data_IF_590733061626
#
_entry.id   IF_590733061626
#
_cell.length_a   1.000
_cell.length_b   1.000
_cell.length_c   1.000
_cell.angle_alpha   90.00
_cell.angle_beta   90.00
_cell.angle_gamma   90.00
#
_symmetry.space_group_name_H-M   'P 1'
#
loop_
_entity.id
_entity.type
_entity.pdbx_description
1 polymer ?
#
# COMPACT_ATOMS: atom_id res chain seq x y z
N UNK A 1 -37.75 -33.14 58.04
CA UNK A 1 -37.30 -32.71 56.56
C UNK A 1 -36.25 -31.61 56.84
N UNK A 2 -34.78 -31.93 57.00
CA UNK A 2 -33.85 -32.99 56.06
C UNK A 2 -32.76 -31.36 55.52
N UNK A 3 -32.58 -30.49 55.58
CA UNK A 3 -31.07 -30.96 56.22
C UNK A 3 -30.60 -29.91 56.98
N UNK A 4 -29.61 -30.45 57.99
CA UNK A 4 -28.67 -29.16 58.57
C UNK A 4 -26.99 -30.28 58.20
N UNK A 5 -25.86 -29.80 58.79
CA UNK A 5 -25.48 -28.47 58.78
C UNK A 5 -23.40 -29.02 57.85
N UNK A 6 -22.39 -28.10 58.14
CA UNK A 6 -21.23 -27.96 57.93
C UNK A 6 -20.31 -27.13 57.76
N UNK A 7 -19.76 -26.00 58.63
CA UNK A 7 -19.08 -25.43 58.89
C UNK A 7 -17.47 -26.19 59.02
N UNK A 8 -16.56 -26.17 58.36
CA UNK A 8 -15.04 -25.91 58.93
C UNK A 8 -13.93 -27.06 57.84
N UNK A 9 -12.92 -26.37 58.14
CA UNK A 9 -11.52 -27.23 57.79
C UNK A 9 -11.04 -27.03 56.26
N UNK A 10 -9.60 -26.57 55.65
CA UNK A 10 -8.66 -25.83 56.38
C UNK A 10 -8.11 -25.44 55.32
N UNK A 11 -6.91 -24.46 55.92
CA UNK A 11 -5.41 -24.15 55.55
C UNK A 11 -4.64 -24.86 54.54
N UNK A 12 -4.08 -24.75 53.71
CA UNK A 12 -2.78 -24.95 53.37
C UNK A 12 -2.11 -23.60 52.38
N UNK A 13 -1.15 -23.04 53.05
CA UNK A 13 0.31 -22.66 52.52
C UNK A 13 0.63 -21.71 51.38
N UNK A 14 0.29 -20.29 51.97
CA UNK A 14 0.71 -19.30 52.01
C UNK A 14 2.72 -18.73 51.86
N UNK A 15 3.25 -18.81 50.98
CA UNK A 15 4.73 -18.28 50.57
C UNK A 15 5.60 -19.30 49.86
N UNK A 16 5.73 -18.75 48.74
CA UNK A 16 7.03 -18.74 48.57
C UNK A 16 7.05 -18.01 47.16
N UNK A 17 8.31 -16.59 46.40
CA UNK A 17 8.63 -15.67 45.42
C UNK A 17 8.90 -16.17 44.55
N UNK A 18 9.09 -15.63 43.07
CA UNK A 18 8.74 -14.35 42.82
C UNK A 18 8.87 -13.96 41.66
N UNK A 19 8.53 -12.99 41.26
CA UNK A 19 8.54 -12.75 39.56
C UNK A 19 7.18 -11.67 38.75
N UNK A 20 6.71 -10.51 39.08
CA UNK A 20 6.55 -9.32 38.16
C UNK A 20 7.35 -9.15 37.08
N UNK A 21 6.78 -9.06 35.92
CA UNK A 21 7.88 -8.58 34.65
C UNK A 21 7.81 -6.96 34.56
N UNK A 22 8.65 -6.95 34.63
CA UNK A 22 8.88 -5.11 34.77
C UNK A 22 8.41 -5.25 33.58
N UNK A 23 7.45 -3.55 33.35
CA UNK A 23 6.94 -2.92 32.60
C UNK A 23 8.36 -2.25 32.08
N UNK A 24 8.31 -2.55 30.54
CA UNK A 24 9.17 -1.84 29.57
C UNK A 24 9.07 -0.92 29.64
N UNK A 25 10.08 0.16 30.07
CA UNK A 25 9.65 1.72 30.18
C UNK A 25 10.29 1.91 28.74
N UNK A 26 10.27 1.54 27.54
CA UNK A 26 10.31 1.81 26.43
C UNK A 26 8.85 2.45 25.82
N UNK A 27 8.06 1.64 26.55
CA UNK A 27 6.51 2.43 26.10
C UNK A 27 6.24 3.98 26.93
N UNK A 28 6.66 4.57 27.50
CA UNK A 28 6.52 5.58 27.74
C UNK A 28 7.24 6.68 26.71
N UNK A 29 8.31 5.84 25.98
CA UNK A 29 8.78 7.45 24.43
C UNK A 29 7.93 6.96 23.06
N UNK A 30 6.63 6.21 23.53
CA UNK A 30 5.79 6.14 22.15
C UNK A 30 4.71 7.65 22.46
N UNK A 31 4.43 7.69 23.73
CA UNK A 31 3.54 8.46 23.53
C UNK A 31 3.63 10.14 23.47
N UNK A 32 5.09 10.75 23.49
CA UNK A 32 5.76 12.20 23.57
C UNK A 32 5.55 12.68 22.10
N UNK A 33 5.88 11.92 21.12
CA UNK A 33 5.97 12.51 19.38
C UNK A 33 4.98 12.61 18.66
N UNK A 34 3.62 13.22 18.79
CA UNK A 34 2.66 13.79 18.43
C UNK A 34 3.23 15.55 18.14
N UNK A 35 4.00 16.23 19.14
CA UNK A 35 3.95 17.23 19.00
C UNK A 35 5.47 17.70 18.11
N UNK A 36 4.82 18.82 17.42
CA UNK A 36 5.69 20.01 16.70
C UNK A 36 6.97 19.46 16.54
N UNK A 37 7.41 18.99 14.93
CA UNK A 37 8.64 19.32 13.97
C UNK A 37 9.58 20.91 14.87
N UNK A 38 10.52 20.53 15.62
CA UNK A 38 11.25 21.47 15.65
C UNK A 38 12.69 20.88 15.79
N UNK A 39 13.46 21.88 14.51
CA UNK A 39 14.77 21.42 13.78
C UNK A 39 15.84 21.10 14.76
N UNK A 40 16.47 20.29 15.06
CA UNK A 40 17.81 20.28 15.54
C UNK A 40 18.99 20.48 14.50
N UNK A 41 19.81 21.02 14.92
CA UNK A 41 21.27 21.32 14.47
C UNK A 41 21.83 20.18 13.59
N UNK A 42 22.22 20.92 12.20
CA UNK A 42 23.22 20.05 11.36
C UNK A 42 24.40 19.29 12.20
N UNK A 43 24.92 18.00 11.44
CA UNK A 43 26.03 17.98 11.12
C UNK A 43 26.07 16.58 10.36
N UNK A 44 26.98 16.77 9.26
CA UNK A 44 27.18 15.93 8.30
C UNK A 44 26.36 14.47 7.90
N UNK A 45 24.96 14.62 7.26
CA UNK A 45 24.65 13.32 6.21
C UNK A 45 23.58 14.28 4.77
N UNK A 46 23.34 13.23 4.20
CA UNK A 46 22.88 13.62 2.70
C UNK A 46 21.40 15.07 2.90
N UNK A 47 21.64 15.96 2.26
CA UNK A 47 20.37 16.63 2.54
C UNK A 47 19.18 15.67 2.58
N UNK A 48 18.18 15.81 3.41
CA UNK A 48 16.91 15.73 3.04
C UNK A 48 16.21 16.15 2.22
N UNK A 49 15.62 15.64 0.92
CA UNK A 49 14.68 16.08 0.22
C UNK A 49 13.83 17.36 1.16
N UNK A 50 13.63 18.34 0.19
CA UNK A 50 13.08 19.23 1.18
C UNK A 50 11.69 18.85 1.71
N UNK A 51 10.60 19.36 2.67
CA UNK A 51 9.64 18.60 3.49
C UNK A 51 8.31 18.81 2.88
N UNK A 52 7.52 17.59 2.34
CA UNK A 52 6.81 17.52 2.02
C UNK A 52 5.87 18.54 1.61
N UNK A 53 5.39 19.41 3.14
CA UNK A 53 4.49 20.54 2.99
C UNK A 53 5.77 21.69 2.09
N UNK A 54 6.62 21.84 1.44
CA UNK A 54 7.56 22.59 0.93
C UNK A 54 7.91 22.46 -0.56
N UNK A 55 6.82 22.42 -2.10
CA UNK A 55 6.80 22.48 -2.86
C UNK A 55 8.16 22.67 -3.42
N UNK A 56 8.22 22.29 -4.40
CA UNK A 56 9.26 23.11 -5.09
C UNK A 56 9.37 24.45 -5.61
N UNK A 57 10.34 24.91 -5.80
CA UNK A 57 10.85 26.45 -5.76
C UNK A 57 10.08 26.52 -7.04
N UNK A 58 9.13 27.27 -7.51
CA UNK A 58 8.60 27.26 -8.89
C UNK A 58 7.76 26.47 -9.59
N UNK A 59 7.51 25.24 -8.56
CA UNK A 59 6.43 24.19 -9.01
C UNK A 59 7.42 22.64 -9.52
N UNK A 60 6.57 21.77 -9.42
CA UNK A 60 6.76 20.56 -9.94
C UNK A 60 6.74 20.34 -11.31
N UNK A 61 5.85 20.83 -11.88
CA UNK A 61 5.38 20.79 -13.49
C UNK A 61 6.34 22.12 -14.37
N UNK A 62 6.50 21.59 -15.54
CA UNK A 62 7.06 22.42 -16.67
C UNK A 62 6.23 22.47 -17.59
N UNK A 63 5.40 23.44 -17.91
CA UNK A 63 4.44 23.87 -18.45
C UNK A 63 5.25 24.85 -20.28
N UNK A 64 6.13 24.64 -20.03
CA UNK A 64 7.00 25.41 -21.35
C UNK A 64 7.01 24.39 -22.23
N UNK A 65 7.24 23.22 -21.83
CA UNK A 65 6.88 21.60 -23.09
C UNK A 65 5.28 21.52 -23.13
N UNK A 66 5.05 21.17 -24.71
CA UNK A 66 3.69 20.52 -24.68
C UNK A 66 3.53 19.00 -25.05
N UNK A 67 3.00 17.87 -24.09
CA UNK A 67 2.22 18.11 -23.23
C UNK A 67 3.39 18.54 -22.37
N UNK A 68 2.58 19.46 -20.81
CA UNK A 68 3.54 19.78 -19.91
C UNK A 68 4.01 18.24 -18.98
N UNK A 69 5.34 18.76 -18.28
CA UNK A 69 6.06 17.46 -18.12
C UNK A 69 6.56 17.60 -16.62
N UNK A 70 6.95 16.97 -15.53
CA UNK A 70 7.30 16.75 -14.04
C UNK A 70 8.47 16.94 -14.50
N UNK A 71 9.14 17.99 -13.57
CA UNK A 71 10.76 18.08 -13.70
C UNK A 71 11.59 17.36 -12.91
N UNK A 72 12.55 17.00 -12.95
CA UNK A 72 13.07 15.79 -12.58
C UNK A 72 14.30 15.81 -11.45
N UNK A 73 13.20 16.37 -10.67
CA UNK A 73 13.60 17.20 -9.00
C UNK A 73 14.41 16.17 -8.23
N UNK A 74 15.18 15.57 -8.06
CA UNK A 74 15.58 14.36 -6.48
C UNK A 74 15.29 14.85 -5.43
N UNK A 75 15.83 15.81 -5.45
CA UNK A 75 15.61 16.49 -4.02
C UNK A 75 14.57 16.97 -3.28
N UNK A 76 13.78 16.49 -4.16
CA UNK A 76 11.82 17.07 -3.46
C UNK A 76 10.88 15.83 -3.93
N UNK A 77 10.19 15.62 -3.04
CA UNK A 77 9.20 14.33 -3.58
C UNK A 77 8.01 15.21 -4.22
N UNK A 78 7.51 14.83 -5.41
CA UNK A 78 6.79 15.15 -6.56
C UNK A 78 5.32 14.27 -6.81
N UNK A 79 5.20 13.28 -6.21
CA UNK A 79 4.03 12.25 -6.05
C UNK A 79 4.26 11.25 -5.32
N UNK A 80 4.38 11.70 -4.34
CA UNK A 80 4.17 10.05 -3.00
C UNK A 80 3.07 9.60 -3.17
N UNK A 81 3.01 8.54 -3.33
CA UNK A 81 1.90 7.27 -3.54
C UNK A 81 1.75 6.42 -2.30
N UNK A 82 2.88 5.74 -1.63
CA UNK A 82 3.19 4.96 -0.61
C UNK A 82 3.94 5.13 0.07
N UNK A 83 3.80 4.64 1.21
CA UNK A 83 4.84 4.56 2.73
C UNK A 83 4.89 3.25 3.03
N UNK A 84 6.18 2.55 3.65
CA UNK A 84 6.06 1.60 4.25
C UNK A 84 7.38 1.96 5.86
N UNK A 85 7.24 0.68 6.84
CA UNK A 85 7.70 1.90 7.79
C UNK A 85 8.06 0.01 8.33
N UNK A 86 9.41 -0.37 8.31
CA UNK A 86 10.01 -1.68 9.02
C UNK A 86 9.64 -1.27 10.37
N UNK A 87 10.26 -2.66 11.09
CA UNK A 87 10.65 -2.78 12.49
C UNK A 87 11.40 -2.04 13.18
N UNK A 88 12.68 -1.50 12.48
CA UNK A 88 13.95 -0.93 12.85
C UNK A 88 13.46 0.51 12.86
N UNK A 89 11.99 0.54 12.55
CA UNK A 89 12.08 2.36 12.34
C UNK A 89 12.97 3.23 11.36
N UNK A 90 12.65 2.62 10.07
CA UNK A 90 12.47 3.13 8.76
C UNK A 90 11.39 3.01 8.17
N UNK A 91 11.54 4.37 7.46
CA UNK A 91 10.59 4.71 6.38
C UNK A 91 10.85 4.78 5.10
N UNK A 92 10.62 4.08 4.31
CA UNK A 92 10.81 3.60 2.59
C UNK A 92 9.11 4.36 2.25
N UNK A 93 9.65 6.17 1.21
CA UNK A 93 8.67 6.43 0.70
C UNK A 93 9.30 6.05 -0.81
N UNK A 94 7.66 5.75 -0.95
CA UNK A 94 7.59 6.02 -2.97
C UNK A 94 7.06 6.30 -3.37
N UNK A 95 7.54 7.12 -4.52
CA UNK A 95 7.56 8.82 -5.13
C UNK A 95 7.50 8.35 -6.38
N UNK A 96 6.08 8.37 -7.24
CA UNK A 96 6.49 8.44 -8.20
C UNK A 96 6.77 9.29 -9.56
N UNK A 97 7.02 10.21 -9.14
CA UNK A 97 7.68 11.06 -10.03
C UNK A 97 6.48 11.97 -10.79
N UNK A 98 5.21 11.48 -10.66
CA UNK A 98 4.25 11.89 -11.44
C UNK A 98 3.39 12.95 -10.62
N UNK A 99 3.12 14.07 -11.09
CA UNK A 99 2.58 15.27 -10.26
C UNK A 99 1.51 15.92 -11.00
N UNK A 100 0.59 15.95 -10.13
CA UNK A 100 -0.72 16.37 -10.89
C UNK A 100 -1.19 17.81 -10.73
N UNK A 101 -1.48 18.48 -11.85
CA UNK A 101 -1.86 20.04 -12.04
C UNK A 101 -2.91 20.34 -11.59
N UNK A 102 -3.55 21.70 -11.53
CA UNK A 102 -4.56 22.33 -10.99
C UNK A 102 -5.67 21.85 -11.31
N UNK A 103 -5.93 21.73 -12.97
CA UNK A 103 -6.86 20.73 -13.96
C UNK A 103 -6.90 18.92 -13.70
N UNK A 104 -6.15 18.81 -13.10
CA UNK A 104 -6.54 17.29 -13.20
C UNK A 104 -5.02 16.51 -13.70
N UNK A 105 -4.57 17.47 -14.87
CA UNK A 105 -4.10 16.65 -15.25
C UNK A 105 -2.62 16.07 -14.71
N UNK A 106 -2.41 14.22 -15.51
CA UNK A 106 -1.45 13.31 -13.96
C UNK A 106 -0.36 14.16 -15.14
N UNK A 107 1.04 14.70 -15.28
CA UNK A 107 1.73 14.94 -16.12
C UNK A 107 3.18 14.13 -16.38
N UNK A 108 3.52 13.59 -17.48
CA UNK A 108 4.74 12.68 -17.27
C UNK A 108 5.92 12.57 -16.06
N UNK A 109 6.63 11.80 -16.26
CA UNK A 109 7.60 11.95 -15.06
C UNK A 109 8.93 12.41 -16.15
N UNK A 110 9.95 12.73 -15.68
CA UNK A 110 11.20 13.11 -15.79
C UNK A 110 12.15 12.50 -15.33
N UNK A 111 13.41 12.33 -15.59
CA UNK A 111 14.75 11.70 -15.07
C UNK A 111 15.37 12.23 -13.58
N UNK A 112 15.21 11.97 -12.78
CA UNK A 112 15.23 12.15 -11.39
C UNK A 112 14.21 12.42 -10.32
N UNK A 113 12.78 11.59 -11.14
CA UNK A 113 11.75 11.96 -10.28
C UNK A 113 11.37 10.45 -9.81
N UNK A 114 10.93 9.55 -10.63
CA UNK A 114 10.40 8.09 -9.74
C UNK A 114 11.92 7.76 -8.80
N UNK A 115 11.79 7.83 -7.52
CA UNK A 115 12.78 7.39 -6.53
C UNK A 115 11.62 7.18 -5.35
N UNK A 116 13.09 5.79 -4.70
CA UNK A 116 12.53 5.03 -3.62
C UNK A 116 13.34 6.27 -2.44
N UNK A 117 12.98 6.79 -1.43
CA UNK A 117 13.69 7.74 -0.16
C UNK A 117 13.55 6.76 0.87
N UNK A 118 14.55 6.59 1.80
CA UNK A 118 14.84 6.06 2.72
C UNK A 118 15.14 7.08 4.11
N UNK A 119 14.35 7.03 4.72
CA UNK A 119 14.24 7.86 5.82
C UNK A 119 14.50 7.27 7.45
N UNK A 120 15.80 7.67 8.31
CA UNK A 120 15.67 7.14 9.55
C UNK A 120 14.70 7.82 10.40
N UNK A 121 13.36 7.08 11.23
CA UNK A 121 12.40 7.55 11.98
C UNK A 121 12.89 8.07 13.51
N UNK A 122 14.48 7.59 13.55
CA UNK A 122 14.98 7.60 14.87
C UNK A 122 15.74 9.17 15.17
N UNK A 123 16.22 9.53 14.21
CA UNK A 123 17.11 11.02 13.82
C UNK A 123 16.26 12.01 12.71
N UNK A 124 15.26 11.30 12.08
CA UNK A 124 14.82 11.93 11.35
C UNK A 124 16.15 12.69 9.50
N UNK A 125 16.58 11.77 9.55
CA UNK A 125 17.89 11.78 8.41
C UNK A 125 17.39 10.97 7.28
N UNK A 126 17.42 11.36 5.99
CA UNK A 126 17.74 10.32 4.74
C UNK A 126 18.99 9.66 4.66
N UNK A 127 18.61 8.40 4.93
CA UNK A 127 19.87 7.34 4.51
C UNK A 127 20.25 6.71 3.45
N UNK A 128 19.02 7.02 2.26
CA UNK A 128 19.23 7.23 0.96
C UNK A 128 18.60 7.08 0.23
N UNK A 129 18.37 7.28 -0.90
CA UNK A 129 17.52 7.67 -2.32
C UNK A 129 18.08 7.07 -3.39
N UNK A 130 17.04 6.40 -4.15
CA UNK A 130 17.59 5.45 -4.82
C UNK A 130 16.18 5.96 -6.32
N UNK A 131 17.17 6.90 -7.61
CA UNK A 131 16.53 7.23 -8.54
C UNK A 131 16.78 6.14 -9.56
N UNK A 132 15.18 6.27 -9.73
CA UNK A 132 15.31 5.35 -11.21
C UNK A 132 16.05 5.82 -12.41
N UNK A 133 16.51 4.94 -13.48
CA UNK A 133 16.83 5.16 -14.39
C UNK A 133 15.43 5.64 -15.39
N UNK A 134 15.26 6.00 -16.95
CA UNK A 134 14.10 5.42 -17.99
C UNK A 134 14.24 3.96 -17.89
N UNK A 135 14.89 3.37 -18.07
CA UNK A 135 14.68 1.28 -18.38
C UNK A 135 14.47 0.91 -17.20
N UNK A 136 14.33 1.42 -16.16
CA UNK A 136 13.80 0.44 -14.80
C UNK A 136 11.99 1.39 -14.54
N UNK A 137 12.06 2.49 -14.58
CA UNK A 137 10.94 3.44 -14.21
C UNK A 137 10.95 4.07 -15.42
N UNK A 138 9.89 4.00 -16.74
CA UNK A 138 10.08 5.27 -17.66
C UNK A 138 8.79 5.95 -17.58
N UNK A 139 8.54 7.03 -18.13
CA UNK A 139 8.11 8.33 -17.63
C UNK A 139 6.26 7.92 -17.64
N UNK A 140 6.05 7.00 -17.98
CA UNK A 140 4.80 7.12 -17.34
C UNK A 140 4.36 5.50 -16.70
N UNK A 141 5.58 5.51 -15.55
CA UNK A 141 5.46 4.29 -14.62
C UNK A 141 4.38 5.56 -13.53
N UNK A 142 3.91 4.65 -12.68
CA UNK A 142 3.04 4.96 -11.49
C UNK A 142 3.51 3.85 -10.63
N UNK A 143 4.52 4.27 -9.84
CA UNK A 143 5.01 3.45 -8.28
C UNK A 143 3.72 3.72 -7.49
N UNK A 144 3.20 2.63 -7.06
CA UNK A 144 1.58 2.67 -6.14
C UNK A 144 1.94 2.07 -4.95
N UNK A 145 2.41 0.83 -4.86
CA UNK A 145 3.04 0.37 -4.00
C UNK A 145 4.47 -0.43 -3.59
N UNK A 146 4.47 -0.75 -1.77
CA UNK A 146 5.91 -0.76 -1.89
C UNK A 146 5.87 -2.01 -0.45
N UNK A 147 7.01 -2.86 -0.92
CA UNK A 147 7.24 -3.63 0.30
C UNK A 147 8.61 -4.08 0.96
N UNK A 148 8.46 -4.33 1.82
CA UNK A 148 10.48 -4.61 2.01
C UNK A 148 10.74 -5.73 2.76
N UNK A 149 11.52 -6.62 2.16
CA UNK A 149 12.48 -7.47 2.79
C UNK A 149 13.25 -7.38 3.05
N UNK A 150 13.11 -6.61 4.96
CA UNK A 150 14.52 -6.19 5.43
C UNK A 150 15.92 -7.87 5.41
N UNK A 151 15.27 -8.72 5.88
CA UNK A 151 16.39 -9.88 5.87
C UNK A 151 17.09 -10.38 4.17
N UNK A 152 16.18 -9.91 3.66
CA UNK A 152 17.48 -10.51 1.81
C UNK A 152 17.96 -8.84 1.49
N UNK A 153 17.25 -7.78 2.30
CA UNK A 153 17.66 -6.22 1.83
C UNK A 153 17.14 -6.27 0.57
N UNK A 154 15.96 -6.05 0.40
CA UNK A 154 15.53 -6.10 -1.14
C UNK A 154 14.08 -4.80 -0.96
N UNK A 155 13.28 -4.68 -1.63
CA UNK A 155 12.25 -4.04 -2.07
C UNK A 155 12.09 -4.72 -3.10
N UNK A 156 10.29 -4.79 -2.90
CA UNK A 156 9.84 -5.07 -3.91
C UNK A 156 8.38 -3.40 -4.17
N UNK A 157 8.32 -3.44 -5.56
CA UNK A 157 7.40 -1.84 -5.77
C UNK A 157 6.21 -2.29 -6.67
N UNK A 158 5.45 -1.87 -7.01
CA UNK A 158 4.20 -1.91 -7.69
C UNK A 158 4.84 -0.77 -8.61
N UNK A 159 4.77 -1.55 -10.14
CA UNK A 159 4.39 -0.25 -10.87
C UNK A 159 3.09 -0.60 -12.13
N UNK A 160 1.92 0.63 -11.37
CA UNK A 160 0.68 0.33 -11.97
C UNK A 160 0.72 1.20 -13.44
N UNK A 161 1.26 1.41 -14.03
CA UNK A 161 1.06 2.37 -15.45
C UNK A 161 0.38 2.39 -16.43
N UNK A 162 -0.95 3.30 -15.90
CA UNK A 162 -2.09 3.63 -16.91
C UNK A 162 -2.22 3.13 -18.32
N UNK A 163 -0.92 3.29 -19.21
CA UNK A 163 -0.47 2.95 -20.40
C UNK A 163 -0.35 1.73 -20.47
N UNK A 164 -0.65 0.98 -19.38
CA UNK A 164 -0.10 -0.88 -20.16
C UNK A 164 1.33 -1.09 -19.38
N UNK A 165 2.72 -0.69 -19.35
CA UNK A 165 3.91 -0.80 -19.01
C UNK A 165 3.23 -1.40 -17.94
N UNK A 166 2.93 -2.27 -17.41
CA UNK A 166 3.03 -2.73 -16.08
C UNK A 166 3.80 -3.44 -14.98
N UNK A 167 4.61 -3.54 -13.84
CA UNK A 167 5.78 -4.72 -13.73
C UNK A 167 5.90 -4.46 -12.34
N UNK A 168 6.61 -5.31 -11.85
CA UNK A 168 6.52 -5.28 -10.29
C UNK A 168 8.34 -5.20 -10.37
N UNK A 169 9.02 -4.02 -9.57
CA UNK A 169 10.30 -3.72 -9.61
C UNK A 169 10.93 -4.37 -8.44
N UNK A 170 12.10 -5.00 -8.63
CA UNK A 170 13.06 -5.71 -7.46
C UNK A 170 14.44 -4.56 -7.17
N UNK A 171 13.77 -3.98 -6.34
CA UNK A 171 15.20 -2.73 -5.09
C UNK A 171 16.43 -3.68 -4.70
N UNK A 172 17.39 -3.97 -5.21
CA UNK A 172 18.85 -4.29 -4.05
C UNK A 172 19.17 -3.40 -3.39
N UNK A 173 18.76 -3.25 -2.23
CA UNK A 173 19.51 -2.08 -0.98
C UNK A 173 20.93 -1.75 -1.01
N UNK A 174 21.95 -3.16 -1.30
CA UNK A 174 23.04 -2.62 -0.92
C UNK A 174 23.66 -1.93 -1.85
N UNK A 175 22.80 -2.13 -3.52
CA UNK A 175 23.85 -2.16 -4.66
C UNK A 175 22.86 -0.93 -5.24
N UNK A 176 21.87 -0.56 -5.01
CA UNK A 176 20.73 0.57 -5.83
C UNK A 176 20.53 -0.18 -7.07
N UNK A 177 20.89 -1.57 -7.55
CA UNK A 177 20.55 -2.33 -8.83
C UNK A 177 18.89 -2.42 -8.88
N UNK A 178 18.27 -2.38 -10.01
CA UNK A 178 17.11 -2.67 -9.83
C UNK A 178 16.60 -3.59 -11.21
N UNK A 179 15.90 -4.71 -10.77
CA UNK A 179 15.20 -5.00 -12.17
C UNK A 179 13.65 -4.66 -11.89
N UNK A 180 13.26 -4.61 -13.20
CA UNK A 180 11.94 -4.88 -13.96
C UNK A 180 11.52 -6.06 -14.08
N UNK A 181 10.54 -6.60 -13.11
CA UNK A 181 10.13 -8.19 -13.36
C UNK A 181 8.73 -8.39 -13.63
N UNK A 182 8.10 -9.25 -14.28
CA UNK A 182 6.65 -9.29 -14.94
C UNK A 182 6.70 -8.42 -16.45
N UNK A 183 7.03 -7.98 -16.94
CA UNK A 183 6.85 -6.51 -17.63
C UNK A 183 5.65 -7.24 -18.45
N UNK A 184 4.53 -6.85 -18.75
CA UNK A 184 3.53 -6.85 -19.72
C UNK A 184 3.05 -8.59 -19.34
N UNK A 185 3.49 -9.03 -18.26
CA UNK A 185 2.62 -10.66 -18.01
C UNK A 185 1.18 -10.10 -17.94
N UNK A 186 0.66 -11.89 -18.12
CA UNK A 186 -0.41 -11.44 -17.51
C UNK A 186 -1.61 -10.53 -16.05
N UNK A 187 -0.62 -11.61 -15.28
CA UNK A 187 -0.86 -11.56 -13.29
C UNK A 187 -1.04 -9.77 -13.23
N UNK A 188 0.45 -9.12 -13.91
CA UNK A 188 0.12 -7.87 -13.52
C UNK A 188 -0.67 -6.24 -13.98
N UNK A 189 -0.70 -7.02 -15.77
CA UNK A 189 -1.59 -6.08 -16.44
C UNK A 189 -3.02 -5.58 -16.17
N UNK A 190 -4.04 -4.46 -16.01
CA UNK A 190 -5.39 -4.49 -16.16
C UNK A 190 -5.93 -5.39 -16.97
N UNK A 191 -7.20 -6.20 -16.67
CA UNK A 191 -8.12 -6.64 -17.60
C UNK A 191 -8.85 -5.55 -18.85
N UNK A 192 -8.58 -5.97 -19.51
CA UNK A 192 -9.78 -5.29 -20.56
C UNK A 192 -10.99 -5.35 -20.70
N UNK A 193 -11.76 -4.58 -20.44
CA UNK A 193 -13.06 -4.47 -20.39
C UNK A 193 -13.45 -4.63 -18.81
N UNK A 194 -12.90 -4.61 -17.92
CA UNK A 194 -12.77 -4.33 -16.27
C UNK A 194 -13.31 -3.15 -15.85
N UNK A 195 -15.07 -3.43 -15.27
CA UNK A 195 -15.80 -2.47 -14.65
C UNK A 195 -16.41 -2.83 -13.54
N UNK A 196 -15.75 -2.27 -12.77
CA UNK A 196 -16.29 -3.01 -10.82
C UNK A 196 -17.27 -1.95 -10.46
N UNK A 197 -17.68 -2.16 -9.71
CA UNK A 197 -19.45 -1.81 -9.22
C UNK A 197 -19.16 -1.55 -7.47
N UNK A 198 -19.60 -0.48 -6.97
CA UNK A 198 -20.20 0.07 -6.14
C UNK A 198 -20.95 0.63 -5.43
N UNK A 199 -22.32 0.01 -4.64
CA UNK A 199 -23.43 0.21 -4.31
C UNK A 199 -24.31 -0.05 -5.32
N UNK A 200 -23.91 -0.78 -6.49
CA UNK A 200 -24.73 -0.80 -7.89
C UNK A 200 -24.38 0.10 -8.86
N UNK A 201 -23.42 0.72 -8.32
CA UNK A 201 -22.91 2.19 -9.36
C UNK A 201 -21.83 1.20 -10.00
N UNK A 202 -21.37 1.30 -11.48
CA UNK A 202 -19.88 1.12 -12.19
C UNK A 202 -19.11 2.12 -12.25
N UNK A 203 -18.03 1.47 -11.83
CA UNK A 203 -16.74 2.33 -12.01
C UNK A 203 -15.99 2.79 -13.11
N UNK A 204 -15.94 4.14 -13.47
CA UNK A 204 -15.11 3.80 -14.85
C UNK A 204 -14.46 5.02 -14.66
N UNK A 205 -13.08 4.77 -15.54
CA UNK A 205 -11.77 5.93 -15.50
C UNK A 205 -12.72 7.01 -16.45
N UNK A 206 -12.45 8.40 -16.22
CA UNK A 206 -11.82 8.91 -17.18
C UNK A 206 -10.67 9.51 -17.79
N UNK A 207 -10.43 9.78 -18.96
CA UNK A 207 -9.22 10.01 -20.01
C UNK A 207 -9.57 11.45 -19.97
N UNK A 208 -8.55 12.34 -19.72
CA UNK A 208 -8.22 13.58 -19.70
C UNK A 208 -7.44 14.12 -21.21
N UNK A 209 -7.41 15.51 -21.84
CA UNK A 209 -6.36 15.81 -21.92
C UNK A 209 -5.85 16.28 -21.87
N UNK A 210 -4.57 17.32 -22.05
CA UNK A 210 -2.81 17.97 -21.86
C UNK A 210 -3.80 19.24 -20.91
N UNK A 211 -4.74 19.85 -21.03
CA UNK A 211 -5.39 20.70 -20.54
C UNK A 211 -6.29 20.51 -19.03
N UNK A 212 -6.43 18.82 -18.57
CA UNK A 212 -7.54 18.28 -18.29
C UNK A 212 -8.91 18.56 -18.46
N UNK A 213 -9.44 18.71 -19.80
CA UNK A 213 -10.56 18.74 -20.27
C UNK A 213 -10.77 17.06 -20.33
N UNK A 214 -12.00 16.45 -20.16
CA UNK A 214 -12.51 15.00 -20.01
C UNK A 214 -12.73 14.67 -21.67
N UNK A 215 -12.08 13.96 -22.11
CA UNK A 215 -12.14 13.59 -23.76
C UNK A 215 -13.56 12.39 -23.48
N UNK A 216 -13.13 11.30 -22.81
CA UNK A 216 -14.50 9.94 -22.70
C UNK A 216 -14.00 9.30 -21.35
N UNK A 217 -15.23 8.78 -20.79
CA UNK A 217 -15.00 7.38 -19.51
C UNK A 217 -14.01 6.09 -20.41
N UNK A 218 -13.34 5.05 -19.75
CA UNK A 218 -12.83 3.92 -20.52
C UNK A 218 -13.00 3.53 -18.55
N UNK A 219 -12.61 2.02 -19.22
CA UNK A 219 -12.21 0.95 -17.95
C UNK A 219 -11.18 1.11 -17.07
N UNK A 220 -11.05 0.82 -15.86
CA UNK A 220 -10.13 0.77 -15.18
C UNK A 220 -8.90 0.15 -15.27
N UNK A 221 -7.83 0.79 -16.01
CA UNK A 221 -6.57 0.17 -16.80
C UNK A 221 -5.29 0.26 -15.73
N UNK A 222 -5.62 0.26 -14.44
CA UNK A 222 -4.68 0.19 -13.68
C UNK A 222 -3.78 -1.17 -13.43
N UNK A 223 -2.60 -1.77 -14.04
CA UNK A 223 -2.29 -3.21 -13.39
C UNK A 223 -1.84 -3.29 -12.36
N UNK A 224 -1.01 -3.72 -11.47
CA UNK A 224 -0.45 -4.44 -10.43
C UNK A 224 -0.69 -3.02 -9.51
N UNK A 225 -1.37 -3.14 -8.35
CA UNK A 225 -1.52 -1.97 -7.67
C UNK A 225 -1.41 -2.23 -5.95
N UNK A 226 -1.63 -3.38 -5.75
CA UNK A 226 -1.07 -3.78 -4.77
C UNK A 226 -0.05 -5.07 -4.20
N UNK A 227 0.46 -4.86 -3.01
CA UNK A 227 1.75 -5.69 -2.43
C UNK A 227 1.63 -5.92 -1.41
N UNK A 228 1.36 -7.17 -0.82
CA UNK A 228 1.76 -8.02 0.39
C UNK A 228 3.09 -8.92 0.43
N UNK A 229 3.76 -8.33 1.27
CA UNK A 229 5.20 -9.91 1.50
C UNK A 229 4.42 -10.52 3.11
N UNK A 230 4.57 -11.75 2.89
CA UNK A 230 4.68 -12.33 3.99
C UNK A 230 5.31 -12.22 5.39
N UNK A 231 4.84 -13.03 6.08
CA UNK A 231 5.62 -13.05 7.49
C UNK A 231 6.90 -14.12 6.85
N UNK A 232 8.01 -13.62 6.96
CA UNK A 232 9.36 -14.21 7.05
C UNK A 232 9.86 -13.97 5.34
N UNK A 233 9.11 -13.23 4.75
CA UNK A 233 9.48 -12.89 3.10
C UNK A 233 9.09 -13.89 2.15
N UNK A 234 8.99 -15.21 2.01
CA UNK A 234 9.16 -15.86 1.31
C UNK A 234 7.85 -15.76 0.09
N UNK A 235 6.71 -15.15 0.24
CA UNK A 235 5.87 -14.92 -0.48
C UNK A 235 5.79 -13.76 -0.83
N UNK A 236 5.26 -13.27 -1.89
CA UNK A 236 4.83 -12.02 -2.24
C UNK A 236 3.39 -12.34 -2.92
N UNK A 237 2.45 -11.50 -2.37
CA UNK A 237 1.18 -11.29 -2.87
C UNK A 237 1.03 -10.05 -3.88
N UNK A 238 0.15 -10.32 -4.52
CA UNK A 238 0.11 -8.83 -5.43
C UNK A 238 -1.14 -8.85 -6.31
N UNK A 239 -1.59 -7.61 -6.63
CA UNK A 239 -2.80 -7.83 -7.24
C UNK A 239 -3.03 -6.58 -8.57
N UNK A 240 -3.86 -6.54 -9.59
CA UNK A 240 -3.89 -5.42 -10.29
C UNK A 240 -5.46 -4.80 -9.37
N UNK A 241 -5.26 -3.32 -10.13
CA UNK A 241 -6.51 -2.38 -9.60
C UNK A 241 -7.75 -2.64 -11.08
N UNK A 242 -7.50 -2.56 -12.27
CA UNK A 242 -7.87 -2.84 -13.12
C UNK A 242 -8.19 -4.83 -13.31
N UNK A 243 -9.18 -5.02 -12.28
CA UNK A 243 -9.61 -6.77 -12.16
C UNK A 243 -9.43 -7.16 -11.09
N UNK A 244 -9.94 -8.57 -10.42
CA UNK A 244 -10.75 -8.81 -9.36
C UNK A 244 -9.56 -10.06 -8.99
N UNK A 245 -8.40 -10.55 -9.56
CA UNK A 245 -7.82 -11.81 -9.56
C UNK A 245 -6.96 -10.94 -8.46
N UNK A 246 -6.48 -11.89 -7.38
CA UNK A 246 -5.32 -12.22 -6.38
C UNK A 246 -4.34 -13.12 -6.86
N UNK A 247 -2.95 -12.99 -7.01
CA UNK A 247 -2.35 -13.63 -7.24
C UNK A 247 -0.92 -13.46 -6.26
N UNK A 248 -0.21 -14.50 -6.29
CA UNK A 248 0.93 -15.11 -5.02
C UNK A 248 2.18 -15.55 -5.81
N UNK A 249 3.67 -15.62 -5.51
CA UNK A 249 4.56 -16.05 -6.33
C UNK A 249 5.67 -16.08 -5.18
N UNK A 250 6.53 -17.01 -5.15
CA UNK A 250 7.74 -17.30 -4.32
C UNK A 250 8.79 -16.11 -4.83
N UNK A 251 9.27 -15.74 -3.64
CA UNK A 251 10.23 -14.34 -3.47
C UNK A 251 11.52 -14.69 -3.85
N UNK A 252 11.84 -16.22 -4.03
CA UNK A 252 13.17 -16.81 -4.25
C UNK A 252 13.00 -16.55 -5.87
N UNK A 253 12.02 -17.15 -6.99
CA UNK A 253 12.32 -16.63 -7.95
C UNK A 253 12.29 -15.40 -8.56
N UNK A 254 11.61 -14.51 -7.39
CA UNK A 254 11.70 -13.02 -7.90
C UNK A 254 13.59 -12.92 -7.99
N UNK A 255 14.36 -13.34 -6.55
CA UNK A 255 15.00 -12.44 -6.49
C UNK A 255 16.45 -13.76 -7.05
N UNK A 256 15.78 -14.83 -8.11
CA UNK A 256 17.10 -15.24 -8.55
C UNK A 256 17.24 -14.47 -9.72
N UNK A 257 18.72 -14.05 -10.05
CA UNK A 257 19.40 -13.17 -11.40
C UNK A 257 19.04 -13.37 -12.60
N UNK A 258 19.09 -14.50 -12.63
CA UNK A 258 18.72 -15.41 -13.87
C UNK A 258 17.66 -15.74 -14.49
N UNK A 259 16.54 -15.58 -13.39
CA UNK A 259 15.40 -15.97 -13.91
C UNK A 259 14.69 -15.19 -14.90
N UNK A 260 14.19 -15.31 -16.17
CA UNK A 260 13.12 -14.94 -17.05
C UNK A 260 11.90 -14.60 -16.57
N UNK A 261 10.99 -13.38 -17.04
CA UNK A 261 9.84 -13.05 -16.97
C UNK A 261 8.98 -14.45 -17.05
N UNK A 262 9.49 -14.66 -18.19
CA UNK A 262 7.70 -16.25 -18.50
C UNK A 262 8.24 -17.33 -17.49
N UNK A 263 10.12 -17.17 -17.17
CA UNK A 263 10.26 -18.51 -15.72
C UNK A 263 9.12 -17.82 -14.64
N UNK A 264 8.94 -16.58 -14.32
CA UNK A 264 8.83 -16.14 -12.98
C UNK A 264 7.22 -16.12 -12.94
N UNK A 265 6.33 -16.18 -14.32
CA UNK A 265 5.04 -15.98 -14.07
C UNK A 265 4.84 -17.44 -14.03
N UNK A 266 5.62 -18.46 -15.07
CA UNK A 266 5.12 -19.90 -14.70
C UNK A 266 5.25 -20.14 -12.83
N UNK A 267 5.58 -19.66 -12.37
CA UNK A 267 5.48 -19.93 -10.79
C UNK A 267 4.51 -18.90 -10.01
N UNK A 268 3.53 -18.08 -10.89
CA UNK A 268 2.45 -17.16 -10.61
C UNK A 268 1.41 -18.11 -9.91
N UNK A 269 0.50 -18.07 -9.03
CA UNK A 269 -0.63 -18.57 -8.66
C UNK A 269 -1.62 -17.78 -8.34
N UNK A 270 -3.19 -18.02 -8.87
CA UNK A 270 -3.99 -17.30 -9.22
C UNK A 270 -4.92 -17.86 -7.94
N UNK A 271 -5.30 -17.00 -6.98
CA UNK A 271 -5.94 -17.22 -5.74
C UNK A 271 -7.31 -17.09 -5.45
N UNK A 272 -7.96 -16.99 -7.05
CA UNK A 272 -9.39 -16.58 -6.85
C UNK A 272 -9.34 -14.82 -7.28
N UNK A 273 -10.78 -14.68 -7.00
CA UNK A 273 -11.28 -13.27 -6.89
C UNK A 273 -11.27 -12.66 -5.21
N UNK A 274 -10.46 -11.75 -5.35
CA UNK A 274 -10.78 -10.37 -4.09
C UNK A 274 -12.11 -9.91 -4.16
N UNK A 275 -12.20 -9.24 -5.17
CA UNK A 275 -12.78 -7.62 -6.11
C UNK A 275 -11.72 -6.80 -6.07
N UNK A 276 -12.89 -5.91 -5.57
CA UNK A 276 -12.09 -4.50 -6.58
C UNK A 276 -11.40 -3.83 -4.91
N UNK A 277 -10.39 -3.59 -4.83
CA UNK A 277 -9.34 -2.46 -4.43
C UNK A 277 -8.17 -2.55 -4.75
N UNK A 278 -7.21 -1.85 -4.05
CA UNK A 278 -5.37 -2.28 -3.85
C UNK A 278 -4.93 -2.80 -3.05
N UNK A 279 -5.41 -2.66 -1.38
CA UNK A 279 -4.39 -2.35 -0.44
C UNK A 279 -4.39 -4.28 -0.31
N UNK A 280 -3.14 -4.68 0.73
CA UNK A 280 -3.25 -5.86 0.75
C UNK A 280 -2.10 -5.93 2.14
N UNK A 281 -2.40 -6.94 2.96
CA UNK A 281 -1.38 -7.10 4.12
C UNK A 281 -1.38 -8.51 4.64
N UNK A 282 -0.33 -8.56 5.09
CA UNK A 282 -0.15 -9.86 6.02
C UNK A 282 -0.65 -9.90 7.80
N UNK A 283 -1.23 -10.37 8.13
CA UNK A 283 -0.68 -10.88 9.51
C UNK A 283 0.31 -11.69 9.93
N UNK A 284 1.05 -11.41 11.21
CA UNK A 284 1.76 -12.50 11.85
C UNK A 284 1.41 -13.97 11.62
N UNK A 285 -0.04 -14.47 11.15
CA UNK A 285 -0.70 -15.90 11.86
C UNK A 285 -0.74 -16.32 9.85
N UNK A 286 -0.13 -15.17 8.84
CA UNK A 286 0.24 -15.75 7.42
C UNK A 286 -1.56 -15.76 6.69
N UNK A 287 -2.31 -15.02 7.09
CA UNK A 287 -3.51 -14.33 6.98
C UNK A 287 -3.44 -13.11 5.81
N UNK A 288 -3.86 -13.35 5.02
CA UNK A 288 -3.85 -12.17 3.97
C UNK A 288 -4.78 -11.68 4.15
N UNK A 289 -5.18 -10.30 4.44
CA UNK A 289 -6.25 -9.27 4.10
C UNK A 289 -6.18 -8.19 3.11
N UNK A 290 -7.15 -7.81 2.29
CA UNK A 290 -7.23 -6.46 2.01
C UNK A 290 -8.47 -6.02 1.48
N UNK A 291 -9.07 -4.77 0.60
CA UNK A 291 -10.14 -4.27 0.74
C UNK A 291 -10.96 -4.83 -0.48
N UNK A 292 -12.45 -4.97 -0.34
CA UNK A 292 -13.29 -5.19 -1.33
C UNK A 292 -14.23 -4.38 -1.27
N UNK A 293 -13.84 -3.75 -2.11
CA UNK A 293 -15.21 -2.13 -2.63
C UNK A 293 -16.14 -2.44 -2.59
N UNK A 294 -16.53 -3.80 -4.09
CA UNK A 294 -18.14 -4.46 -4.49
C UNK A 294 -18.67 -4.82 -3.12
N UNK A 295 -18.35 -5.23 -1.98
CA UNK A 295 -18.87 -5.91 -1.26
C UNK A 295 -18.89 -5.33 -0.22
N UNK A 296 -17.91 -3.47 0.36
CA UNK A 296 -18.49 -2.67 1.29
C UNK A 296 -17.53 -3.19 2.77
N UNK A 297 -16.59 -3.58 2.11
CA UNK A 297 -15.66 -4.87 3.14
C UNK A 297 -13.93 -5.09 3.27
N UNK A 298 -13.50 -6.24 3.78
CA UNK A 298 -12.45 -6.29 3.82
C UNK A 298 -12.39 -7.93 3.43
N UNK A 299 -11.54 -8.40 2.63
CA UNK A 299 -11.47 -9.74 2.44
C UNK A 299 -10.55 -10.42 3.06
N UNK A 300 -10.43 -11.62 3.77
CA UNK A 300 -9.27 -12.11 3.85
C UNK A 300 -8.96 -13.66 3.09
N UNK A 301 -7.79 -13.74 2.65
CA UNK A 301 -7.17 -15.32 2.71
C UNK A 301 -6.84 -16.24 3.60
N UNK A 302 -7.14 -16.77 3.55
CA UNK A 302 -5.81 -18.17 4.24
C UNK A 302 -5.56 -19.28 3.75
N UNK A 303 -4.36 -19.20 3.99
CA UNK A 303 -3.72 -20.01 3.02
C UNK A 303 -3.99 -22.07 3.30
N UNK A 304 -4.47 -22.06 4.51
CA UNK A 304 -5.03 -22.85 5.12
C UNK A 304 -5.50 -24.23 3.79
N UNK A 305 -7.15 -23.26 3.74
CA UNK A 305 -7.89 -23.45 2.91
C UNK A 305 -8.01 -23.12 1.27
N UNK A 306 -6.90 -22.01 1.15
CA UNK A 306 -7.11 -21.17 -0.50
C UNK A 306 -8.20 -20.39 -1.01
N UNK A 307 -8.89 -20.25 0.40
CA UNK A 307 -10.63 -19.97 0.17
C UNK A 307 -9.99 -18.18 0.44
N UNK A 308 -10.35 -17.41 -0.74
CA UNK A 308 -10.99 -15.54 -0.49
C UNK A 308 -11.80 -15.67 0.27
N UNK A 309 -12.18 -14.79 1.39
CA UNK A 309 -13.73 -14.95 2.26
C UNK A 309 -13.88 -13.37 2.54
N UNK A 310 -15.02 -12.74 2.82
CA UNK A 310 -15.28 -11.31 3.25
C UNK A 310 -15.05 -12.10 4.73
N UNK A 311 -14.42 -11.12 5.27
CA UNK A 311 -13.71 -10.74 6.57
C UNK A 311 -14.79 -9.89 7.62
N UNK A 312 -14.49 -8.24 6.68
CA UNK A 312 -14.97 -7.42 7.60
C UNK A 312 -16.09 -6.75 6.47
N UNK A 313 -17.66 -6.81 6.99
CA UNK A 313 -18.74 -5.99 5.58
C UNK A 313 -19.34 -4.65 7.12
N UNK A 314 -18.68 -3.80 6.39
CA UNK A 314 -19.78 -2.71 6.77
C UNK A 314 -20.25 -1.60 5.58
N UNK A 315 -21.05 -0.84 5.59
CA UNK A 315 -22.03 -0.08 4.67
C UNK A 315 -21.18 1.08 4.18
N UNK A 316 -20.21 1.50 5.69
CA UNK A 316 -19.05 2.72 5.44
C UNK A 316 -18.35 2.36 4.99
N UNK A 317 -17.61 1.26 4.66
CA UNK A 317 -16.02 0.42 3.73
C UNK A 317 -16.34 0.31 2.72
N UNK A 318 -16.46 1.68 1.58
CA UNK A 318 -17.01 1.32 0.04
C UNK A 318 -15.38 1.48 -0.69
N UNK A 319 -14.07 1.94 0.20
CA UNK A 319 -12.87 1.66 -0.44
C UNK A 319 -11.73 1.40 0.30
N UNK A 320 -11.45 0.42 1.33
CA UNK A 320 -10.44 0.47 2.07
C UNK A 320 -9.28 0.03 1.00
N UNK A 321 -8.14 1.10 1.23
CA UNK A 321 -7.46 0.98 0.03
C UNK A 321 -5.81 0.97 0.83
N UNK A 322 -5.51 1.61 1.71
CA UNK A 322 -4.08 1.10 2.51
C UNK A 322 -4.52 0.73 4.00
N UNK A 323 -4.02 -0.90 4.24
CA UNK A 323 -3.51 -1.13 5.27
C UNK A 323 -2.47 -1.44 6.46
N UNK A 324 -2.37 -1.78 7.69
CA UNK A 324 -1.23 -1.38 8.28
C UNK A 324 -1.86 -2.51 9.69
N UNK A 325 -0.99 -2.98 10.33
CA UNK A 325 -1.54 -3.71 11.38
C UNK A 325 -0.47 -3.60 12.69
N UNK A 326 -1.25 -2.84 13.92
CA UNK A 326 -0.89 -2.29 14.60
C UNK A 326 -1.21 -3.11 15.84
N UNK A 327 -0.74 -3.28 16.93
CA UNK A 327 -0.91 -3.57 18.20
C UNK A 327 -2.06 -5.09 18.10
N UNK A 328 -2.21 -5.85 17.08
CA UNK A 328 -2.94 -6.86 16.62
C UNK A 328 -4.50 -6.39 16.48
N UNK A 329 -4.30 -5.12 15.77
CA UNK A 329 -5.77 -5.08 15.18
C UNK A 329 -5.23 -4.61 13.79
N UNK A 330 -6.22 -4.75 13.13
CA UNK A 330 -6.16 -4.73 11.16
C UNK A 330 -6.58 -3.13 11.09
N UNK A 331 -5.50 -2.22 10.93
CA UNK A 331 -5.94 -0.72 10.59
C UNK A 331 -5.86 -0.41 9.35
N UNK A 332 -6.74 0.13 8.70
CA UNK A 332 -7.14 0.86 7.26
C UNK A 332 -7.56 2.06 7.18
N UNK A 333 -7.48 2.68 5.47
CA UNK A 333 -7.99 3.66 5.34
C UNK A 333 -8.77 3.71 4.29
N UNK A 334 -9.98 4.62 4.53
CA UNK A 334 -11.23 4.10 3.61
C UNK A 334 -11.37 5.89 3.20
N UNK A 335 -10.98 5.98 1.66
CA UNK A 335 -10.27 6.80 0.94
C UNK A 335 -11.45 7.47 0.65
N UNK A 336 -12.42 6.65 -0.26
CA UNK A 336 -13.37 6.86 -1.18
C UNK A 336 -12.48 7.07 -2.47
N UNK A 337 -11.64 6.29 -3.30
CA UNK A 337 -11.06 6.36 -4.29
C UNK A 337 -11.98 6.36 -5.55
N UNK A 338 -13.11 5.04 -5.56
CA UNK A 338 -13.92 5.11 -6.72
C UNK A 338 -14.33 6.14 -6.52
N UNK A 339 -14.55 7.26 -5.48
CA UNK A 339 -15.52 8.82 -5.76
C UNK A 339 -14.76 9.75 -6.23
N UNK A 340 -13.43 9.32 -6.22
CA UNK A 340 -12.63 10.41 -7.19
C UNK A 340 -13.15 10.96 -8.05
N UNK A 341 -12.58 12.50 -9.10
CA UNK A 341 -12.82 12.93 -10.38
C UNK A 341 -12.55 12.45 -11.22
N UNK A 342 -11.49 11.93 -11.08
CA UNK A 342 -11.07 10.69 -12.20
C UNK A 342 -11.65 9.28 -12.30
N UNK A 343 -12.75 8.84 -11.83
CA UNK A 343 -13.77 7.78 -11.34
C UNK A 343 -15.31 8.35 -12.15
N UNK A 344 -15.56 7.84 -12.72
CA UNK A 344 -17.17 8.18 -13.33
C UNK A 344 -18.24 7.27 -13.24
N UNK A 345 -19.18 7.30 -12.74
CA UNK A 345 -19.87 6.31 -12.08
C UNK A 345 -21.03 5.63 -13.03
N UNK A 346 -20.79 6.07 -14.46
CA UNK A 346 -21.80 5.85 -15.45
C UNK A 346 -23.01 7.05 -15.87
N UNK A 347 -23.14 8.20 -14.72
CA UNK A 347 -24.06 8.91 -14.96
C UNK A 347 -23.62 10.01 -14.34
N UNK A 348 -24.10 11.51 -14.78
CA UNK A 348 -24.15 12.99 -14.40
C UNK A 348 -22.60 13.48 -15.17
N UNK A 349 -22.22 14.53 -14.69
CA UNK A 349 -21.18 14.86 -15.64
C UNK A 349 -19.65 14.50 -15.12
N UNK A 350 -18.20 14.38 -15.87
CA UNK A 350 -17.09 14.26 -16.06
C UNK A 350 -16.54 14.96 -14.76
N UNK A 351 -15.28 14.01 -14.09
CA UNK A 351 -14.33 15.07 -13.48
C UNK A 351 -15.07 15.84 -11.96
N UNK A 352 -16.58 15.35 -11.66
CA UNK A 352 -16.48 16.06 -10.02
C UNK A 352 -16.18 15.02 -9.21
N UNK A 353 -15.38 15.76 -8.34
CA UNK A 353 -15.21 14.74 -6.86
C UNK A 353 -16.36 14.61 -6.53
N UNK A 354 -17.06 12.98 -5.67
CA UNK A 354 -18.19 12.65 -4.85
C UNK A 354 -18.14 12.25 -3.91
N UNK A 355 -16.17 12.60 -2.91
CA UNK A 355 -16.12 11.96 -2.14
C UNK A 355 -16.60 12.86 -0.83
N UNK A 356 -16.98 12.40 0.50
CA UNK A 356 -17.90 12.88 1.18
C UNK A 356 -17.11 13.20 2.59
N UNK A 357 -16.46 14.24 3.03
CA UNK A 357 -15.91 14.02 4.22
C UNK A 357 -16.60 13.88 5.83
N UNK A 358 -16.05 13.81 7.09
CA UNK A 358 -14.74 12.72 6.79
C UNK A 358 -14.41 12.08 5.91
N UNK A 359 -13.08 11.83 5.92
CA UNK A 359 -12.39 10.13 5.55
C UNK A 359 -12.12 9.56 6.48
N UNK A 360 -11.92 8.33 6.82
CA UNK A 360 -12.21 7.40 7.83
C UNK A 360 -10.76 6.54 7.86
N UNK A 361 -10.04 6.50 9.28
CA UNK A 361 -8.80 5.49 9.29
C UNK A 361 -9.75 4.82 10.49
N UNK A 362 -10.12 3.49 9.92
CA UNK A 362 -10.50 2.39 10.76
C UNK A 362 -9.27 1.55 11.90
N UNK A 363 -9.90 0.72 12.71
CA UNK A 363 -9.24 0.19 13.90
C UNK A 363 -9.90 -1.22 14.10
N UNK A 364 -9.61 -2.70 13.52
CA UNK A 364 -10.41 -3.42 14.25
C UNK A 364 -9.88 -4.77 14.70
N UNK A 365 -10.06 -5.00 15.71
CA UNK A 365 -8.94 -6.05 16.84
C UNK A 365 -9.38 -7.22 15.54
N UNK A 366 -7.79 -8.19 15.57
CA UNK A 366 -7.93 -9.45 15.13
C UNK A 366 -7.91 -10.16 16.60
N UNK A 367 -9.48 -10.59 16.17
CA UNK A 367 -9.82 -12.03 17.32
C UNK A 367 -9.40 -13.00 17.10
N UNK A 368 -8.23 -14.14 17.30
CA UNK A 368 -8.04 -15.01 17.08
C UNK A 368 -8.59 -16.43 17.06
N UNK A 369 -10.28 -16.09 17.45
CA UNK A 369 -11.05 -16.83 17.80
C UNK A 369 -12.65 -16.76 16.62
N UNK A 370 -12.91 -17.16 15.53
CA UNK A 370 -13.23 -16.57 14.28
C UNK A 370 -14.54 -17.28 14.45
N UNK A 371 -15.14 -18.02 15.37
CA UNK A 371 -16.78 -17.95 15.03
C UNK A 371 -17.76 -17.35 16.31
N UNK A 372 -17.64 -16.27 15.62
CA UNK A 372 -18.65 -14.91 15.87
C UNK A 372 -18.75 -14.20 14.76
N UNK A 373 -19.56 -14.03 13.87
CA UNK A 373 -20.12 -12.97 13.47
C UNK A 373 -21.95 -12.67 13.44
N UNK A 374 -22.21 -11.90 14.29
CA UNK A 374 -23.29 -11.18 14.62
C UNK A 374 -23.67 -10.40 13.73
N UNK A 375 -23.93 -10.82 12.66
CA UNK A 375 -24.96 -9.89 11.85
C UNK A 375 -26.09 -9.25 13.12
N UNK A 376 -25.94 -7.63 13.18
CA UNK A 376 -26.75 -6.73 13.30
C UNK A 376 -27.25 -5.68 12.39
#
# INVERSE_FOLDING_TARGET
MADRPGDLLERSLLRLLPGRPRFDQHLHRRQRRLRCWRTPRRQHGGRLPQRPDQPPPNGSIDYTQSPPRVKGLSDYFLGVNNIFIDSNDVMYVCDSGRAIDRNGYQALASVGGPKIVVISLENDTVIATYIFTEDVAPNDSYLSAITVDTKNNVIYIADASGTGRNAILLLDLSTGLTRRLLQNKYAVTALYGFVPYTWGQPNYQVVTDSQGNPLRATFINYGVTGLALSPGGNTLCFSRLGGRYLYCVSTEILRNPNATDSEIDSYVRNYGEKGWSAGLIFDSLYTLYGGQSEQDGVFQLLFTTQLVTLYIHDPRINFAYSFDIYNGSLCFINNQLNYLKAVYPGEGRFLVDRRVLPYYVSDHSIDSNWFKTSIV
#
